data_IF_367306413454
#
_entry.id   IF_367306413454
#
_cell.length_a   1.000
_cell.length_b   1.000
_cell.length_c   1.000
_cell.angle_alpha   90.00
_cell.angle_beta   90.00
_cell.angle_gamma   90.00
#
_symmetry.space_group_name_H-M   'P 1'
#
loop_
_entity.id
_entity.type
_entity.pdbx_description
1 polymer ?
#
# COMPACT_ATOMS: atom_id res chain seq x y z
N UNK A 1 -1.81 -11.50 -9.28
CA UNK A 1 -0.19 -11.30 -8.37
C UNK A 1 -0.57 -9.94 -7.58
N UNK A 2 0.33 -10.17 -6.11
CA UNK A 2 -0.09 -9.67 -4.91
C UNK A 2 0.86 -7.75 -4.93
N UNK A 3 1.09 -7.21 -4.14
CA UNK A 3 1.77 -5.91 -4.32
C UNK A 3 3.29 -6.48 -3.67
N UNK A 4 4.25 -5.24 -4.20
CA UNK A 4 5.69 -5.44 -4.36
C UNK A 4 6.35 -4.61 -3.18
N UNK A 5 5.55 -4.45 -1.76
CA UNK A 5 6.35 -4.51 -1.26
C UNK A 5 6.54 -5.37 0.00
N UNK A 6 7.72 -5.51 0.89
CA UNK A 6 8.66 -5.83 1.80
C UNK A 6 8.19 -4.57 3.36
N UNK A 7 7.74 -5.59 4.12
CA UNK A 7 7.93 -4.40 5.55
C UNK A 7 6.81 -2.80 5.20
N UNK A 8 6.03 -3.00 4.49
CA UNK A 8 4.68 -1.96 4.14
C UNK A 8 3.92 -2.19 5.37
N UNK A 9 3.26 -0.54 5.81
CA UNK A 9 2.08 -0.98 5.98
C UNK A 9 0.70 -1.16 5.55
N UNK A 10 0.02 -2.15 6.04
CA UNK A 10 -1.06 -2.91 5.56
C UNK A 10 -2.62 -2.38 6.29
N UNK A 11 -3.55 -1.58 5.19
CA UNK A 11 -4.42 -0.88 5.75
C UNK A 11 -5.66 -1.67 4.83
N UNK A 12 -6.61 -1.96 5.74
CA UNK A 12 -7.58 -2.60 4.83
C UNK A 12 -9.25 -1.86 4.74
N UNK A 13 -9.40 -1.17 3.83
CA UNK A 13 -10.69 -0.32 4.04
C UNK A 13 -11.77 -0.70 3.27
N UNK A 14 -12.63 -1.29 4.25
CA UNK A 14 -14.47 -1.38 3.94
C UNK A 14 -15.14 -0.94 3.13
N UNK A 15 -14.12 -0.22 1.97
CA UNK A 15 -15.03 0.56 0.67
C UNK A 15 -15.54 -0.57 -0.45
N UNK A 16 -16.75 -0.11 -0.25
CA UNK A 16 -17.54 -1.07 -1.66
C UNK A 16 -17.97 -2.36 -1.00
N UNK A 17 -18.67 -3.39 -2.03
CA UNK A 17 -19.08 -4.85 -1.05
C UNK A 17 -17.91 -6.05 -0.65
N UNK A 18 -16.71 -5.55 -1.04
CA UNK A 18 -15.80 -6.36 -0.86
C UNK A 18 -14.15 -5.63 -0.47
N UNK A 19 -14.35 -4.13 -0.21
CA UNK A 19 -13.51 -3.70 0.05
C UNK A 19 -11.81 -3.59 -0.35
N UNK A 20 -11.00 -3.28 -0.04
CA UNK A 20 -9.69 -2.64 -0.84
C UNK A 20 -8.08 -2.92 0.46
N UNK A 21 -7.11 -3.59 -0.52
CA UNK A 21 -6.08 -3.44 0.88
C UNK A 21 -4.62 -2.46 0.59
N UNK A 22 -5.01 -1.76 1.52
CA UNK A 22 -3.50 -0.17 0.92
C UNK A 22 -2.35 -1.33 1.37
N UNK A 23 -1.36 -0.41 1.07
CA UNK A 23 0.27 -1.17 1.21
C UNK A 23 0.66 0.00 0.91
N UNK A 24 1.45 0.49 2.26
CA UNK A 24 2.16 1.82 2.08
C UNK A 24 3.31 2.06 2.79
N UNK A 25 4.69 2.95 2.23
CA UNK A 25 5.50 2.80 2.51
C UNK A 25 6.37 1.48 2.28
N UNK A 26 7.85 1.03 3.25
CA UNK A 26 8.53 -0.01 3.66
C UNK A 26 9.42 -0.48 2.05
N UNK A 27 10.08 -1.45 1.69
CA UNK A 27 10.73 -1.15 0.83
C UNK A 27 9.82 -1.89 -0.75
N UNK A 28 11.07 -1.11 -1.70
CA UNK A 28 10.46 -1.40 -3.08
C UNK A 28 11.61 -2.54 -3.55
N UNK A 29 11.51 -3.64 -4.30
CA UNK A 29 12.12 -4.10 -5.37
C UNK A 29 12.04 -3.76 -6.56
N UNK A 30 13.30 -3.47 -7.56
CA UNK A 30 13.05 -3.27 -8.54
C UNK A 30 12.48 -4.21 -9.92
N UNK A 31 12.27 -5.52 -9.65
CA UNK A 31 11.49 -6.20 -10.57
C UNK A 31 10.38 -6.93 -9.39
N UNK A 32 9.64 -6.95 -10.11
CA UNK A 32 8.64 -7.74 -9.92
C UNK A 32 8.96 -9.43 -10.10
N UNK A 33 8.21 -9.73 -9.11
CA UNK A 33 8.96 -11.28 -8.96
C UNK A 33 10.30 -12.30 -8.21
N UNK A 34 11.09 -10.94 -8.16
CA UNK A 34 12.44 -11.33 -7.41
C UNK A 34 12.26 -12.10 -6.15
N UNK A 35 12.04 -13.56 -6.54
CA UNK A 35 12.60 -14.93 -5.47
C UNK A 35 13.87 -14.95 -4.94
N UNK A 36 14.94 -13.63 -5.40
CA UNK A 36 16.31 -14.19 -5.10
C UNK A 36 16.61 -12.95 -4.33
N UNK A 37 17.28 -13.18 -3.22
CA UNK A 37 17.73 -12.58 -1.65
C UNK A 37 19.13 -11.31 -2.24
N UNK A 38 19.14 -11.22 -3.61
CA UNK A 38 20.22 -10.47 -4.39
C UNK A 38 19.94 -8.95 -5.01
N UNK A 39 18.44 -8.73 -5.19
CA UNK A 39 17.65 -7.24 -5.27
C UNK A 39 18.14 -6.26 -4.47
N UNK A 40 18.74 -5.53 -4.26
CA UNK A 40 18.97 -4.42 -3.38
C UNK A 40 17.19 -3.86 -3.02
N UNK A 41 16.65 -4.06 -2.20
CA UNK A 41 15.66 -3.27 -1.61
C UNK A 41 15.66 -1.86 -1.55
N UNK A 42 15.28 -0.87 -2.39
CA UNK A 42 15.23 0.03 -1.79
C UNK A 42 14.12 0.85 -1.05
N UNK A 43 14.13 1.92 -0.69
CA UNK A 43 12.85 2.60 0.10
C UNK A 43 11.71 2.77 -0.57
N UNK A 44 10.70 2.12 -0.49
CA UNK A 44 9.25 2.49 -1.24
C UNK A 44 9.54 4.14 -1.57
N UNK A 45 9.08 4.51 -2.38
CA UNK A 45 8.71 6.40 -3.02
C UNK A 45 7.06 6.53 -2.44
N UNK A 46 7.00 7.55 -1.00
CA UNK A 46 5.46 7.84 -0.93
C UNK A 46 4.80 8.60 -1.96
N UNK A 47 5.78 8.54 -3.43
CA UNK A 47 4.97 9.04 -4.17
C UNK A 47 3.60 8.65 -4.94
N UNK A 48 3.66 6.38 -4.84
CA UNK A 48 2.74 6.38 -4.64
C UNK A 48 2.41 5.27 -3.59
N UNK A 49 1.20 4.61 -3.58
CA UNK A 49 0.91 3.38 -3.30
C UNK A 49 -0.07 2.37 -3.71
N UNK A 50 0.31 0.81 -3.55
CA UNK A 50 -0.38 0.02 -3.59
C UNK A 50 -1.52 -0.42 -2.92
N UNK A 51 -2.50 -0.86 -4.14
CA UNK A 51 -4.17 -1.11 -3.81
C UNK A 51 -4.46 -2.42 -4.63
N UNK A 52 -4.64 -3.28 -3.55
CA UNK A 52 -5.20 -4.70 -3.95
C UNK A 52 -6.69 -4.27 -4.01
N UNK A 53 -7.46 -4.98 -5.24
CA UNK A 53 -8.88 -5.10 -5.18
C UNK A 53 -9.08 -6.37 -4.99
N UNK A 54 -10.02 -6.49 -3.74
CA UNK A 54 -10.49 -8.15 -3.14
C UNK A 54 -11.47 -8.61 -3.64
N UNK A 55 -12.12 -8.01 -4.73
CA UNK A 55 -13.25 -8.35 -5.43
C UNK A 55 -12.53 -9.18 -6.62
N UNK A 56 -11.97 -8.34 -7.19
CA UNK A 56 -11.02 -8.05 -8.87
C UNK A 56 -9.78 -9.31 -9.12
N UNK A 57 -9.15 -9.52 -7.27
CA UNK A 57 -8.02 -10.16 -7.27
C UNK A 57 -6.56 -9.38 -7.54
N UNK A 58 -6.79 -8.27 -7.82
CA UNK A 58 -6.03 -7.45 -8.40
C UNK A 58 -5.25 -6.08 -7.83
N UNK A 59 -4.20 -5.89 -8.06
CA UNK A 59 -3.33 -4.78 -8.13
C UNK A 59 -3.07 -3.57 -8.90
N UNK A 60 -3.53 -2.91 -8.43
CA UNK A 60 -3.30 -1.46 -9.15
C UNK A 60 -1.90 -0.66 -8.27
N UNK A 61 -1.33 0.38 -8.90
CA UNK A 61 -0.50 1.48 -8.01
C UNK A 61 -0.84 2.73 -8.50
N UNK A 62 -1.49 3.88 -7.40
CA UNK A 62 -2.01 4.81 -7.12
C UNK A 62 -1.17 5.72 -7.29
N UNK A 63 -0.66 6.84 -8.17
CA UNK A 63 0.27 8.31 -7.77
C UNK A 63 -0.38 8.94 -6.45
N UNK A 64 0.01 9.28 -5.62
CA UNK A 64 -0.06 9.87 -4.63
C UNK A 64 0.39 11.27 -5.07
N UNK A 65 0.13 12.56 -4.28
CA UNK A 65 0.40 13.68 -4.38
C UNK A 65 0.95 14.12 -2.98
N UNK A 66 1.15 15.76 -2.96
CA UNK A 66 0.93 16.23 -1.61
C UNK A 66 2.13 16.25 -0.77
N UNK A 67 2.52 16.88 0.37
CA UNK A 67 3.58 16.25 1.54
C UNK A 67 3.89 14.56 1.40
N UNK A 68 5.64 14.53 1.10
CA UNK A 68 6.27 13.39 1.15
C UNK A 68 6.98 13.51 2.79
N UNK A 69 6.78 12.25 3.75
CA UNK A 69 7.51 12.92 4.81
C UNK A 69 8.80 11.99 4.64
N UNK A 70 9.81 12.60 5.96
CA UNK A 70 11.70 11.73 5.37
C UNK A 70 11.51 10.67 5.74
N UNK A 71 10.87 10.12 6.66
CA UNK A 71 10.94 8.66 7.39
C UNK A 71 9.93 8.12 6.73
N UNK A 72 10.16 6.90 5.31
CA UNK A 72 9.48 5.89 4.60
C UNK A 72 9.37 4.82 4.83
N UNK A 73 10.18 4.00 6.22
CA UNK A 73 10.42 2.80 6.88
C UNK A 73 9.53 2.78 8.21
N UNK A 74 8.98 1.83 8.33
CA UNK A 74 8.19 1.66 9.49
C UNK A 74 6.56 1.94 9.81
N UNK A 75 6.06 2.61 8.72
CA UNK A 75 4.88 2.98 9.06
C UNK A 75 3.65 2.75 9.73
N UNK A 76 3.33 3.47 10.51
CA UNK A 76 1.87 2.72 11.45
C UNK A 76 0.56 3.80 10.33
N UNK A 77 -0.45 2.71 10.31
CA UNK A 77 -1.05 3.05 10.02
C UNK A 77 -2.71 2.89 10.88
N UNK A 78 -3.29 3.82 10.86
CA UNK A 78 -4.54 3.96 11.75
C UNK A 78 -5.77 4.75 10.85
N UNK A 79 -6.61 4.01 11.22
CA UNK A 79 -8.12 4.47 10.24
C UNK A 79 -8.78 4.84 11.52
N UNK A 80 -9.00 6.35 11.13
CA UNK A 80 -10.43 7.00 11.82
C UNK A 80 -11.81 6.85 11.03
N UNK A 81 -13.00 5.95 12.02
CA UNK A 81 -14.38 6.15 11.40
C UNK A 81 -14.25 7.45 10.73
N UNK A 82 -15.20 7.96 9.57
CA UNK A 82 -15.59 9.57 9.66
C UNK A 82 -17.29 9.79 10.24
N UNK A 83 -16.80 10.60 11.24
CA UNK A 83 -17.30 10.92 12.27
C UNK A 83 -19.40 10.99 11.81
N UNK A 84 -19.51 10.71 10.98
CA UNK A 84 -20.98 10.66 10.27
C UNK A 84 -21.80 9.65 9.89
N UNK A 85 -21.34 8.47 10.71
CA UNK A 85 -22.05 7.57 10.34
C UNK A 85 -22.69 7.31 9.19
N UNK A 86 -22.31 7.58 7.71
CA UNK A 86 -22.51 7.62 6.71
C UNK A 86 -22.16 6.17 6.19
N UNK A 87 -22.91 4.69 5.75
CA UNK A 87 -22.23 4.05 5.70
C UNK A 87 -21.92 3.79 4.75
N UNK A 88 -20.69 3.32 4.16
CA UNK A 88 -20.34 2.45 3.03
C UNK A 88 -21.51 2.33 1.66
#
# INVERSE_FOLDING_TARGET
>A
MGPHRGGAAVAYLPMSDEGVVLYIGGFNTTRRMSTTDGVMWDDARLDSVDVYGVHYGKCYTIQTSGDTPPDRQEMATWMSPTLDWSSF
#
